data_IF_031575217009
#
_entry.id   IF_031575217009
#
_cell.length_a   1.000
_cell.length_b   1.000
_cell.length_c   1.000
_cell.angle_alpha   90.00
_cell.angle_beta   90.00
_cell.angle_gamma   90.00
#
_symmetry.space_group_name_H-M   'P 1'
#
loop_
_entity.id
_entity.type
_entity.pdbx_description
1 polymer ?
#
# COMPACT_ATOMS: atom_id res chain seq x y z
N UNK A 1 -6.53 34.14 -11.79
CA UNK A 1 -7.80 34.69 -12.06
C UNK A 1 -8.02 34.29 -13.73
N UNK A 2 -9.41 32.53 -13.49
CA UNK A 2 -9.65 32.62 -14.52
C UNK A 2 -11.23 33.66 -14.46
N UNK A 3 -11.98 34.28 -15.63
CA UNK A 3 -12.77 35.18 -15.56
C UNK A 3 -13.61 33.82 -16.36
N UNK A 4 -15.10 33.88 -15.67
CA UNK A 4 -15.99 33.18 -16.02
C UNK A 4 -16.73 34.28 -17.26
N UNK A 5 -17.11 33.63 -18.18
CA UNK A 5 -17.78 33.95 -19.50
C UNK A 5 -19.02 35.16 -19.12
N UNK A 6 -19.02 35.19 -17.95
CA UNK A 6 -20.47 36.32 -17.28
C UNK A 6 -19.86 36.86 -16.27
N UNK A 7 -18.51 37.21 -16.06
CA UNK A 7 -17.71 38.59 -15.12
C UNK A 7 -18.39 38.31 -13.66
N UNK A 8 -18.82 37.70 -13.42
CA UNK A 8 -19.85 37.49 -12.23
C UNK A 8 -18.34 37.05 -11.35
N UNK A 9 -17.69 37.76 -10.21
CA UNK A 9 -16.54 37.28 -9.41
C UNK A 9 -17.16 36.11 -8.36
N UNK A 10 -16.75 34.36 -8.20
CA UNK A 10 -17.24 33.77 -7.94
C UNK A 10 -16.47 34.43 -6.35
N UNK A 11 -17.41 34.28 -5.44
CA UNK A 11 -16.88 34.48 -4.06
C UNK A 11 -15.45 33.29 -3.34
N UNK A 12 -14.55 33.92 -2.88
CA UNK A 12 -14.00 32.90 -2.51
C UNK A 12 -14.18 32.22 -0.97
N UNK A 13 -13.60 31.40 -0.82
CA UNK A 13 -13.99 30.34 0.58
C UNK A 13 -13.71 31.63 1.52
N UNK A 14 -14.21 32.06 2.55
CA UNK A 14 -14.68 32.86 3.43
C UNK A 14 -13.57 32.30 4.11
N UNK A 15 -12.58 33.38 4.63
CA UNK A 15 -11.37 33.30 5.45
C UNK A 15 -11.73 32.20 6.47
N UNK A 16 -12.64 32.05 7.24
CA UNK A 16 -13.64 30.74 8.42
C UNK A 16 -13.29 29.24 7.81
N UNK A 17 -13.88 29.43 6.87
CA UNK A 17 -14.27 28.36 6.07
C UNK A 17 -12.77 27.72 5.81
N UNK A 18 -11.72 28.40 5.16
CA UNK A 18 -10.13 28.04 5.57
C UNK A 18 -9.94 27.67 6.38
N UNK A 19 -9.68 28.54 7.67
CA UNK A 19 -9.35 28.39 8.77
C UNK A 19 -10.00 26.65 9.73
N UNK A 20 -11.05 26.66 9.39
CA UNK A 20 -11.89 25.66 9.36
C UNK A 20 -10.91 24.19 8.61
N UNK A 21 -10.56 24.23 7.87
CA UNK A 21 -10.24 23.38 7.04
C UNK A 21 -9.31 22.72 7.42
N UNK A 22 -7.95 24.04 7.50
CA UNK A 22 -6.74 23.91 7.92
C UNK A 22 -6.99 23.10 8.89
N UNK A 23 -7.53 23.31 10.56
CA UNK A 23 -7.38 23.27 11.64
C UNK A 23 -8.34 21.69 11.56
N UNK A 24 -9.12 21.11 10.87
CA UNK A 24 -9.58 19.72 10.79
C UNK A 24 -8.64 19.09 9.97
N UNK A 25 -7.65 19.72 9.01
CA UNK A 25 -6.39 18.54 8.66
C UNK A 25 -5.05 18.35 9.19
N UNK A 26 -5.12 19.81 10.28
CA UNK A 26 -4.24 19.28 11.41
C UNK A 26 -4.78 18.51 12.37
N UNK A 27 -5.95 18.37 13.17
CA UNK A 27 -6.64 17.73 13.79
C UNK A 27 -6.31 16.05 13.52
N UNK A 28 -6.62 15.84 12.24
CA UNK A 28 -6.67 14.69 11.14
C UNK A 28 -4.96 13.80 11.52
N UNK A 29 -4.26 15.07 10.92
CA UNK A 29 -3.20 14.41 11.05
C UNK A 29 -2.32 14.49 12.35
N UNK A 30 -2.28 15.39 13.59
CA UNK A 30 -2.19 14.62 15.11
C UNK A 30 -2.95 13.40 15.19
N UNK A 31 -4.28 13.63 15.08
CA UNK A 31 -4.95 12.27 15.67
C UNK A 31 -4.31 10.55 14.33
N UNK A 32 -3.87 11.14 13.66
CA UNK A 32 -3.14 9.62 12.53
C UNK A 32 -1.83 9.70 13.42
N UNK A 33 -0.93 10.59 13.82
CA UNK A 33 0.19 10.51 14.45
C UNK A 33 0.18 9.85 15.71
N UNK A 34 -0.79 10.39 16.69
CA UNK A 34 -1.24 9.72 17.92
C UNK A 34 -1.24 8.43 17.86
N UNK A 35 -1.96 8.08 16.58
CA UNK A 35 -2.48 6.45 16.21
C UNK A 35 -1.27 5.83 15.85
N UNK A 36 -0.56 6.09 14.77
CA UNK A 36 0.67 5.75 14.35
C UNK A 36 1.76 5.53 15.55
N UNK A 37 2.03 6.57 16.34
CA UNK A 37 2.63 6.06 17.62
C UNK A 37 2.08 5.27 18.67
N UNK A 38 0.69 4.60 19.26
CA UNK A 38 0.41 3.99 19.97
C UNK A 38 0.52 2.87 18.77
N UNK A 39 0.53 2.38 17.61
CA UNK A 39 0.54 1.39 17.08
C UNK A 39 2.11 0.77 17.70
N UNK A 40 2.99 2.09 16.99
CA UNK A 40 4.47 1.84 17.26
C UNK A 40 4.59 1.19 18.76
N UNK A 41 4.36 1.71 19.31
CA UNK A 41 4.31 1.50 21.29
C UNK A 41 3.62 -0.09 21.42
N UNK A 42 2.50 -0.42 21.05
CA UNK A 42 1.99 -1.52 21.29
C UNK A 42 3.02 -2.48 20.37
N UNK A 43 3.33 -2.36 19.55
CA UNK A 43 4.20 -3.12 18.48
C UNK A 43 5.38 -3.78 19.36
N UNK A 44 5.96 -2.22 20.08
CA UNK A 44 7.44 -2.85 20.83
C UNK A 44 6.66 -3.48 22.33
N UNK A 45 5.61 -3.35 22.86
CA UNK A 45 4.98 -4.12 24.05
C UNK A 45 5.08 -5.99 23.43
N UNK A 46 4.69 -5.92 22.61
CA UNK A 46 3.94 -7.57 21.92
C UNK A 46 5.71 -7.89 22.01
N UNK A 47 6.67 -7.33 21.04
CA UNK A 47 7.44 -7.75 20.90
C UNK A 47 8.64 -8.06 22.53
N UNK A 48 8.75 -7.07 23.57
CA UNK A 48 9.30 -7.61 24.33
C UNK A 48 8.54 -8.58 24.97
N UNK A 49 7.43 -8.73 25.19
CA UNK A 49 6.45 -9.73 25.75
C UNK A 49 6.75 -11.09 25.38
N UNK A 50 7.04 -11.46 23.95
CA UNK A 50 7.38 -12.62 22.95
C UNK A 50 9.02 -12.80 23.11
N UNK A 51 9.97 -11.75 23.20
CA UNK A 51 11.09 -11.84 23.57
C UNK A 51 11.59 -12.74 24.68
N UNK A 52 10.75 -11.98 25.73
CA UNK A 52 10.93 -12.70 27.50
C UNK A 52 10.25 -13.72 27.50
N UNK A 53 8.85 -14.59 26.93
CA UNK A 53 8.45 -16.02 26.56
C UNK A 53 9.74 -16.87 26.40
N UNK A 54 10.44 -16.08 24.67
CA UNK A 54 11.47 -17.02 24.03
C UNK A 54 12.83 -17.53 25.30
N UNK A 55 13.25 -16.47 26.26
CA UNK A 55 14.24 -16.78 26.92
C UNK A 55 14.01 -17.56 28.44
N UNK A 56 12.69 -17.48 28.81
CA UNK A 56 12.35 -18.32 30.23
C UNK A 56 11.95 -19.49 29.52
N UNK A 57 10.89 -19.96 27.98
CA UNK A 57 11.11 -21.10 27.58
C UNK A 57 12.23 -21.73 27.42
N UNK A 58 13.48 -20.96 26.90
CA UNK A 58 15.05 -21.98 26.81
C UNK A 58 15.60 -21.98 28.36
N UNK A 59 15.61 -21.11 28.77
CA UNK A 59 16.33 -21.60 30.43
C UNK A 59 15.39 -22.24 31.13
N UNK A 60 14.87 -23.07 30.93
CA UNK A 60 13.92 -24.08 32.16
C UNK A 60 14.35 -25.63 31.47
N UNK A 61 15.41 -25.38 30.46
CA UNK A 61 15.38 -27.15 30.31
C UNK A 61 17.27 -27.06 30.39
N UNK A 62 18.03 -26.24 30.71
CA UNK A 62 19.22 -26.37 32.02
C UNK A 62 18.95 -27.06 32.88
N UNK A 63 18.71 -28.26 32.95
CA UNK A 63 19.23 -29.46 34.03
C UNK A 63 20.89 -29.49 33.91
N UNK A 64 21.42 -29.11 35.44
CA UNK A 64 22.89 -29.02 35.35
C UNK A 64 22.68 -30.62 35.74
N UNK A 65 23.05 -31.18 34.65
CA UNK A 65 24.05 -32.60 35.07
C UNK A 65 25.37 -32.60 35.35
N UNK A 66 25.61 -32.13 36.21
CA UNK A 66 26.62 -32.60 37.54
C UNK A 66 27.13 -33.88 37.13
N UNK A 67 28.02 -34.20 36.37
CA UNK A 67 28.53 -35.48 36.86
C UNK A 67 28.69 -36.26 35.23
N UNK A 68 29.56 -35.69 34.65
CA UNK A 68 30.94 -36.66 34.24
C UNK A 68 32.08 -36.16 32.97
N UNK A 69 32.57 -36.20 33.55
CA UNK A 69 34.15 -35.93 32.58
C UNK A 69 34.34 -37.24 31.98
N UNK A 70 34.34 -37.19 31.10
CA UNK A 70 35.35 -38.24 29.90
C UNK A 70 35.32 -37.61 28.55
N UNK A 71 36.90 -37.36 27.98
CA UNK A 71 37.57 -37.64 26.95
C UNK A 71 36.74 -37.83 25.38
N UNK A 72 37.43 -37.19 24.72
CA UNK A 72 38.00 -37.63 23.30
C UNK A 72 36.89 -37.82 22.57
N UNK A 73 36.66 -37.42 21.37
CA UNK A 73 37.10 -37.64 20.05
C UNK A 73 37.04 -36.78 18.71
N UNK A 74 38.05 -35.92 18.03
CA UNK A 74 38.24 -35.35 16.94
C UNK A 74 37.29 -36.35 16.21
N UNK A 75 35.92 -35.99 15.88
CA UNK A 75 35.89 -36.55 14.13
C UNK A 75 35.03 -35.62 13.43
N UNK A 76 36.09 -34.39 12.69
CA UNK A 76 35.79 -33.84 11.57
C UNK A 76 34.76 -34.66 10.60
N UNK A 77 33.64 -34.49 10.74
CA UNK A 77 32.48 -35.07 10.25
C UNK A 77 32.79 -34.33 9.03
N UNK A 78 32.73 -34.44 7.31
CA UNK A 78 32.62 -33.54 6.32
C UNK A 78 31.39 -33.41 6.44
N UNK A 79 31.15 -31.83 6.89
CA UNK A 79 29.90 -31.59 6.68
C UNK A 79 30.19 -30.85 5.06
N UNK A 80 29.79 -31.46 4.39
CA UNK A 80 29.13 -31.61 3.22
C UNK A 80 27.40 -30.34 3.26
N UNK A 81 27.74 -29.41 4.17
CA UNK A 81 26.81 -28.27 3.99
C UNK A 81 27.35 -27.70 2.74
N UNK A 82 26.45 -28.30 1.67
CA UNK A 82 26.30 -27.13 0.53
C UNK A 82 26.00 -25.59 0.76
N UNK A 83 26.98 -25.16 0.79
CA UNK A 83 27.20 -23.68 1.03
C UNK A 83 26.49 -23.05 -0.20
N UNK A 84 25.71 -23.68 -1.14
CA UNK A 84 24.58 -22.83 -1.73
C UNK A 84 23.53 -22.08 -0.74
N UNK A 85 23.38 -22.23 0.43
CA UNK A 85 23.09 -20.61 0.76
C UNK A 85 24.11 -19.61 0.17
N UNK A 86 23.97 -19.44 -1.10
CA UNK A 86 24.24 -18.25 -1.74
C UNK A 86 23.76 -17.01 -0.95
N UNK A 87 25.05 -16.21 -0.51
CA UNK A 87 24.43 -15.21 0.13
C UNK A 87 23.49 -14.12 -0.94
N UNK A 88 22.19 -14.10 -0.67
CA UNK A 88 21.00 -13.93 -1.74
C UNK A 88 20.99 -12.17 -1.51
N UNK A 89 22.37 -11.83 -1.87
CA UNK A 89 22.18 -10.29 -2.20
C UNK A 89 20.98 -10.07 -2.80
N UNK A 90 20.45 -8.87 -2.23
CA UNK A 90 19.05 -7.92 -3.03
C UNK A 90 19.45 -8.51 -4.76
N UNK A 91 18.77 -9.22 -5.34
CA UNK A 91 19.16 -9.02 -7.36
C UNK A 91 19.08 -7.66 -7.11
N UNK A 92 19.86 -7.17 -7.59
CA UNK A 92 19.67 -5.86 -8.85
C UNK A 92 18.63 -5.50 -9.86
N UNK A 93 18.09 -6.84 -10.26
CA UNK A 93 17.47 -7.34 -11.13
C UNK A 93 16.30 -7.57 -10.98
N UNK A 94 15.63 -7.96 -9.33
CA UNK A 94 14.30 -7.74 -8.51
C UNK A 94 13.90 -6.01 -8.85
N UNK A 95 14.95 -5.40 -8.07
CA UNK A 95 14.71 -3.63 -8.09
C UNK A 95 14.82 -3.05 -9.42
N UNK A 96 15.16 -3.50 -10.39
CA UNK A 96 14.87 -2.63 -11.48
C UNK A 96 13.93 -3.10 -12.50
N UNK A 97 13.44 -4.73 -12.29
CA UNK A 97 12.05 -5.31 -12.30
C UNK A 97 10.83 -4.23 -11.87
N UNK A 98 10.67 -3.74 -10.45
CA UNK A 98 9.76 -3.55 -9.72
C UNK A 98 9.91 -1.45 -10.05
N UNK A 99 11.36 -1.24 -10.21
CA UNK A 99 11.17 0.26 -10.76
C UNK A 99 10.54 0.01 -12.29
N UNK A 100 10.93 -0.26 -12.65
CA UNK A 100 9.84 -0.16 -14.00
C UNK A 100 8.69 -0.43 -14.70
N UNK A 101 8.38 -1.80 -13.66
CA UNK A 101 6.82 -2.00 -13.38
C UNK A 101 6.14 -0.77 -12.57
N UNK A 102 6.65 -0.31 -12.43
CA UNK A 102 6.11 0.96 -11.07
C UNK A 102 6.06 2.05 -12.03
N UNK A 103 7.22 2.51 -12.08
CA UNK A 103 7.39 3.70 -13.56
C UNK A 103 6.05 3.41 -14.89
N UNK A 104 6.36 2.60 -15.29
CA UNK A 104 5.45 2.23 -16.39
C UNK A 104 3.72 2.41 -16.08
N UNK A 105 3.80 1.65 -14.97
CA UNK A 105 1.96 1.66 -14.80
C UNK A 105 1.41 2.91 -13.96
N UNK A 106 2.32 3.53 -13.28
CA UNK A 106 1.93 5.15 -13.19
C UNK A 106 1.99 5.66 -14.50
N UNK A 107 2.77 5.85 -15.51
CA UNK A 107 2.78 6.94 -16.37
C UNK A 107 1.81 6.19 -17.45
N UNK A 108 0.80 4.97 -17.77
CA UNK A 108 0.05 4.45 -18.29
C UNK A 108 -1.23 5.32 -17.38
N UNK A 109 -1.31 4.89 -16.29
CA UNK A 109 -2.03 5.74 -16.00
C UNK A 109 -2.76 6.77 -15.72
N UNK A 110 -1.55 8.04 -16.05
CA UNK A 110 -1.80 9.56 -15.95
C UNK A 110 -2.29 9.87 -17.60
N UNK A 111 -1.87 8.85 -18.27
CA UNK A 111 -2.24 8.80 -19.56
C UNK A 111 -3.81 8.57 -20.01
N UNK A 112 -4.05 7.25 -18.90
CA UNK A 112 -5.80 7.24 -18.89
C UNK A 112 -6.72 8.08 -18.25
N UNK A 113 -6.16 8.81 -17.25
CA UNK A 113 -6.59 9.80 -16.69
C UNK A 113 -6.83 11.17 -17.16
N UNK A 114 -5.72 11.68 -18.08
CA UNK A 114 -5.81 12.48 -18.84
C UNK A 114 -7.13 12.73 -20.24
N UNK A 115 -7.73 11.33 -20.25
CA UNK A 115 -9.01 11.71 -21.42
C UNK A 115 -8.11 11.43 -22.65
N UNK A 116 -7.61 11.19 -23.29
CA UNK A 116 -6.31 11.51 -24.23
C UNK A 116 -6.75 9.84 -25.07
N UNK A 117 -7.04 8.87 -23.89
CA UNK A 117 -7.30 7.20 -24.61
C UNK A 117 -8.91 7.33 -25.25
N UNK A 118 -8.71 8.15 -26.49
CA UNK A 118 -10.39 7.25 -27.02
C UNK A 118 -10.40 5.57 -27.14
N UNK A 119 -11.89 5.10 -26.65
CA UNK A 119 -11.90 4.27 -26.27
C UNK A 119 -11.01 3.12 -26.79
N UNK A 120 -10.06 2.94 -27.58
CA UNK A 120 -9.26 1.73 -28.85
C UNK A 120 -7.72 1.63 -27.58
N UNK A 121 -8.10 1.97 -26.65
CA UNK A 121 -6.49 1.99 -25.66
C UNK A 121 -6.84 1.11 -24.69
N UNK A 122 -7.58 0.79 -24.16
CA UNK A 122 -8.43 -0.19 -23.27
C UNK A 122 -7.19 -1.20 -23.34
N UNK A 123 -7.32 -2.07 -24.52
CA UNK A 123 -6.01 -3.47 -24.38
C UNK A 123 -4.62 -2.76 -24.30
N UNK A 124 -4.05 -1.43 -24.36
CA UNK A 124 -2.79 -1.18 -23.57
C UNK A 124 -2.92 -1.11 -21.77
N UNK A 125 -4.17 -0.05 -21.50
CA UNK A 125 -4.06 -0.55 -20.10
C UNK A 125 -4.15 -1.68 -18.79
N UNK A 126 -4.93 -2.68 -19.75
CA UNK A 126 -5.12 -4.02 -19.66
C UNK A 126 -3.79 -5.06 -19.48
N UNK A 127 -3.03 -4.80 -20.98
CA UNK A 127 -1.90 -5.22 -21.08
C UNK A 127 -0.60 -4.88 -19.76
N UNK A 128 -0.66 -3.40 -20.05
CA UNK A 128 0.43 -3.04 -18.76
C UNK A 128 -0.38 -3.31 -17.25
N UNK A 129 -1.68 -3.15 -16.63
CA UNK A 129 -2.05 -3.91 -15.37
C UNK A 129 -1.77 -4.88 -15.37
N UNK A 130 -2.20 -6.33 -16.56
CA UNK A 130 -1.59 -8.06 -16.48
C UNK A 130 0.28 -7.88 -16.21
N UNK A 131 0.63 -6.97 -17.07
CA UNK A 131 1.92 -7.14 -17.52
C UNK A 131 2.61 -6.69 -15.44
N UNK A 132 2.05 -5.61 -14.93
CA UNK A 132 2.82 -4.91 -13.44
C UNK A 132 2.14 -6.05 -12.38
N UNK A 133 1.32 -7.06 -13.10
CA UNK A 133 0.84 -8.29 -11.82
C UNK A 133 2.11 -9.25 -11.77
N UNK A 134 2.32 -9.77 -13.34
CA UNK A 134 3.33 -10.70 -13.75
C UNK A 134 4.84 -10.24 -13.45
N UNK A 135 5.34 -9.00 -13.61
CA UNK A 135 6.32 -8.44 -12.77
C UNK A 135 6.53 -8.75 -11.44
N UNK A 136 5.48 -8.19 -10.97
CA UNK A 136 4.80 -8.47 -9.33
C UNK A 136 5.66 -9.79 -8.91
N UNK A 137 4.73 -10.49 -9.47
CA UNK A 137 5.23 -12.27 -9.22
C UNK A 137 6.56 -12.82 -9.76
N UNK A 138 7.45 -12.04 -9.89
CA UNK A 138 8.95 -12.88 -10.43
C UNK A 138 9.20 -13.41 -9.47
N UNK A 139 10.44 -14.60 -8.79
CA UNK A 139 11.46 -14.61 -8.10
C UNK A 139 12.27 -13.83 -8.01
N UNK A 140 12.38 -12.99 -8.72
CA UNK A 140 13.34 -11.84 -8.57
C UNK A 140 13.30 -10.95 -7.77
N UNK A 141 11.64 -10.16 -7.96
CA UNK A 141 11.14 -9.59 -6.96
C UNK A 141 11.07 -9.70 -5.61
N UNK A 142 10.88 -11.35 -5.13
CA UNK A 142 9.93 -11.85 -4.04
C UNK A 142 11.50 -11.95 -3.63
N UNK A 143 12.82 -11.85 -3.84
CA UNK A 143 13.93 -12.15 -3.55
C UNK A 143 14.53 -10.49 -2.80
N UNK A 144 13.81 -9.41 -3.99
CA UNK A 144 13.92 -8.29 -3.27
C UNK A 144 13.33 -7.48 -2.57
N UNK A 145 11.92 -8.20 -2.30
CA UNK A 145 10.77 -8.12 -1.18
C UNK A 145 11.19 -8.62 0.22
N UNK A 146 11.89 -9.77 -0.16
CA UNK A 146 12.17 -10.68 1.53
C UNK A 146 13.55 -10.04 1.96
N UNK A 147 14.47 -9.51 1.05
CA UNK A 147 15.45 -8.32 1.50
C UNK A 147 15.29 -6.96 1.91
N UNK A 148 14.17 -6.03 1.29
CA UNK A 148 13.90 -4.82 1.88
C UNK A 148 12.55 -4.33 1.61
N UNK A 149 12.14 -3.51 2.82
CA UNK A 149 11.23 -3.28 3.10
C UNK A 149 10.12 -2.49 2.43
N UNK A 150 11.05 -1.59 1.95
CA UNK A 150 10.77 -0.69 0.90
C UNK A 150 10.42 -1.46 -0.83
N UNK A 151 11.26 -2.24 -1.53
CA UNK A 151 11.04 -3.16 -2.30
C UNK A 151 9.76 -4.16 -2.34
N UNK A 152 9.56 -4.70 -0.92
CA UNK A 152 7.88 -5.31 -0.25
C UNK A 152 6.99 -4.35 -0.81
N UNK A 153 7.40 -2.80 -0.37
CA UNK A 153 6.57 -2.02 -0.44
C UNK A 153 5.82 -1.51 -1.88
N UNK A 154 7.23 -1.43 -2.65
CA UNK A 154 6.74 -1.60 -3.80
C UNK A 154 5.55 -2.69 -4.66
N UNK A 155 5.87 -3.54 -4.48
CA UNK A 155 5.09 -4.85 -4.84
C UNK A 155 3.80 -4.91 -4.42
N UNK A 156 3.49 -4.78 -2.79
CA UNK A 156 2.46 -4.37 -2.37
C UNK A 156 1.42 -3.38 -3.08
N UNK A 157 2.10 -1.47 -3.42
CA UNK A 157 1.60 -0.78 -4.50
C UNK A 157 1.09 -1.10 -5.87
N UNK A 158 2.22 -2.46 -6.55
CA UNK A 158 1.86 -2.71 -7.73
C UNK A 158 0.60 -3.42 -7.95
N UNK A 159 0.28 -4.81 -6.71
CA UNK A 159 -0.55 -5.33 -6.74
C UNK A 159 -2.37 -4.53 -6.09
N UNK A 160 -2.01 -3.65 -4.87
CA UNK A 160 -2.96 -3.28 -4.89
C UNK A 160 -3.81 -2.14 -4.81
N UNK A 161 -2.50 -1.37 -5.99
CA UNK A 161 -3.01 0.07 -6.85
C UNK A 161 -2.99 0.22 -7.68
N UNK A 162 -2.08 0.16 -8.21
CA UNK A 162 -1.32 -0.03 -10.00
C UNK A 162 -1.89 -0.64 -10.55
N UNK A 163 -1.76 -1.78 -10.62
CA UNK A 163 -2.37 -3.33 -11.69
C UNK A 163 -3.96 -2.92 -11.25
N UNK A 164 -4.44 -3.05 -10.27
CA UNK A 164 -5.98 -2.98 -10.04
C UNK A 164 -6.55 -2.17 -11.15
N UNK A 165 -6.23 -0.44 -10.32
CA UNK A 165 -6.32 1.07 -11.19
C UNK A 165 -6.50 0.76 -12.84
N UNK A 166 -5.45 0.22 -13.45
CA UNK A 166 -4.91 -0.04 -14.73
C UNK A 166 -6.51 -0.94 -14.82
N UNK A 167 -6.67 -2.47 -14.60
CA UNK A 167 -7.15 -2.76 -14.85
C UNK A 167 -8.62 -2.74 -14.75
N UNK A 168 -9.32 -2.47 -14.39
CA UNK A 168 -10.41 -1.59 -13.73
C UNK A 168 -10.81 -0.58 -14.38
N UNK A 169 -9.52 0.00 -15.28
CA UNK A 169 -10.18 1.33 -15.90
C UNK A 169 -10.87 0.80 -17.10
N UNK A 170 -10.74 -0.79 -17.73
CA UNK A 170 -10.92 -1.11 -18.77
C UNK A 170 -12.48 -1.45 -18.78
N UNK A 171 -13.35 -1.97 -17.46
CA UNK A 171 -14.17 -2.63 -16.79
C UNK A 171 -15.57 -1.45 -16.71
N UNK A 172 -14.80 -0.15 -17.03
CA UNK A 172 -15.93 1.10 -16.48
C UNK A 172 -17.25 0.94 -17.35
N UNK A 173 -18.27 0.51 -16.97
CA UNK A 173 -19.64 -0.10 -17.08
C UNK A 173 -20.25 1.15 -18.26
N UNK A 174 -20.04 1.60 -19.78
CA UNK A 174 -20.92 2.50 -20.28
C UNK A 174 -22.58 2.34 -19.81
N UNK A 175 -22.84 3.12 -18.94
CA UNK A 175 -24.42 3.53 -18.76
C UNK A 175 -24.94 2.40 -18.10
N UNK A 176 -24.94 1.98 -17.19
CA UNK A 176 -26.02 0.73 -16.62
C UNK A 176 -26.33 1.10 -15.10
N UNK A 177 -27.99 0.99 -15.35
CA UNK A 177 -28.50 2.30 -14.06
C UNK A 177 -28.66 1.30 -12.77
N UNK A 178 -28.53 -0.33 -12.90
CA UNK A 178 -28.76 -1.02 -11.96
C UNK A 178 -27.32 -1.32 -10.59
N UNK A 179 -26.28 -0.12 -11.09
CA UNK A 179 -25.20 -0.68 -10.44
C UNK A 179 -25.13 0.00 -8.77
N UNK A 180 -26.00 1.30 -8.66
CA UNK A 180 -25.83 1.58 -7.57
C UNK A 180 -25.93 1.17 -6.00
N UNK A 181 -26.99 0.05 -5.90
CA UNK A 181 -26.83 -1.10 -4.56
C UNK A 181 -25.51 -1.60 -4.64
N UNK A 182 -25.33 -2.25 -5.84
CA UNK A 182 -24.23 -3.10 -5.84
C UNK A 182 -23.20 -2.12 -5.60
N UNK A 183 -22.41 -1.33 -5.77
CA UNK A 183 -21.31 -0.23 -5.89
C UNK A 183 -21.29 0.17 -4.06
N UNK A 184 -22.62 0.23 -3.72
CA UNK A 184 -22.41 0.36 -2.26
C UNK A 184 -21.98 -0.45 -1.48
N UNK A 185 -22.76 -2.13 -1.35
CA UNK A 185 -22.29 -3.31 -1.03
C UNK A 185 -21.08 -3.92 -1.04
N UNK A 186 -20.17 -3.12 -2.21
CA UNK A 186 -18.98 -3.59 -2.46
C UNK A 186 -17.82 -2.82 -2.06
N UNK A 187 -18.11 -1.35 -2.71
CA UNK A 187 -16.81 -0.10 -2.04
C UNK A 187 -16.53 -0.11 -0.72
N UNK A 188 -17.58 0.13 0.03
CA UNK A 188 -17.15 -0.02 1.43
C UNK A 188 -16.60 -1.19 1.77
N UNK A 189 -16.96 -2.68 1.84
CA UNK A 189 -16.28 -3.30 2.48
C UNK A 189 -14.81 -3.71 1.61
N UNK A 190 -14.93 -3.53 0.30
CA UNK A 190 -13.54 -3.51 -0.15
C UNK A 190 -12.67 -2.22 0.41
N UNK A 191 -13.24 -1.27 0.73
CA UNK A 191 -12.11 0.29 1.53
C UNK A 191 -12.11 -0.72 2.25
N UNK A 192 -12.63 -1.37 3.53
CA UNK A 192 -12.29 -1.76 5.11
C UNK A 192 -11.50 -2.99 4.81
N UNK A 193 -11.63 -4.33 3.70
CA UNK A 193 -10.21 -5.13 3.27
C UNK A 193 -9.58 -4.25 3.13
N UNK A 194 -9.64 -3.30 2.28
CA UNK A 194 -8.00 -3.10 1.79
C UNK A 194 -7.00 -2.10 2.97
N UNK A 195 -8.30 -1.50 3.80
CA UNK A 195 -7.29 -1.03 4.89
C UNK A 195 -6.68 -1.55 6.08
N UNK A 196 -7.82 -3.09 6.15
CA UNK A 196 -7.39 -3.75 6.75
C UNK A 196 -6.34 -5.43 5.97
N UNK A 197 -5.88 -4.83 5.08
CA UNK A 197 -4.83 -6.06 4.32
C UNK A 197 -3.70 -4.83 4.52
N UNK A 198 -3.62 -3.58 4.47
CA UNK A 198 -2.78 -2.93 4.47
C UNK A 198 -2.13 -2.69 5.93
N UNK A 199 -2.98 -2.70 6.97
CA UNK A 199 -2.94 -2.89 8.59
C UNK A 199 -2.17 -4.32 8.68
N UNK A 200 -2.26 -5.33 8.26
CA UNK A 200 -2.08 -6.69 8.81
C UNK A 200 -0.78 -6.76 7.93
N UNK A 201 -0.06 -6.50 6.98
CA UNK A 201 0.99 -6.55 6.25
C UNK A 201 1.74 -5.80 7.09
N UNK A 202 1.48 -4.83 7.66
CA UNK A 202 2.40 -3.89 8.65
C UNK A 202 2.91 -4.39 10.17
N UNK A 203 1.94 -5.78 10.55
CA UNK A 203 1.96 -6.30 11.83
C UNK A 203 2.84 -7.27 11.73
N UNK A 204 3.66 -7.55 12.95
CA UNK A 204 5.41 -8.71 12.88
C UNK A 204 4.57 -9.72 12.98
N UNK A 205 3.29 -10.20 12.63
CA UNK A 205 2.98 -11.47 12.99
C UNK A 205 3.05 -12.29 11.90
N UNK A 206 3.63 -12.38 10.68
CA UNK A 206 4.13 -12.79 9.58
C UNK A 206 5.50 -13.52 9.18
N UNK A 207 6.39 -12.97 9.88
CA UNK A 207 7.74 -13.69 10.00
C UNK A 207 7.80 -15.15 9.80
N UNK A 208 6.56 -16.07 10.24
CA UNK A 208 6.26 -17.07 9.96
C UNK A 208 5.85 -18.31 9.09
N UNK A 209 6.93 -18.19 7.72
CA UNK A 209 6.51 -18.86 6.45
C UNK A 209 5.49 -19.16 5.94
N UNK A 210 4.69 -18.56 6.22
CA UNK A 210 3.49 -18.89 5.49
C UNK A 210 3.00 -18.36 4.32
N UNK A 211 3.21 -18.85 3.04
CA UNK A 211 2.60 -18.60 1.85
C UNK A 211 2.46 -17.19 1.30
N UNK A 212 2.67 -16.65 0.95
CA UNK A 212 3.15 -14.77 0.67
C UNK A 212 2.29 -14.85 -0.97
N UNK A 213 2.19 -15.43 -1.54
CA UNK A 213 1.64 -16.00 -3.03
C UNK A 213 -0.01 -15.71 -2.53
N UNK A 214 -0.50 -16.29 -1.14
CA UNK A 214 -1.81 -16.12 -1.14
C UNK A 214 -2.37 -14.63 -0.92
N UNK A 215 -0.82 -14.00 -0.10
CA UNK A 215 -1.78 -12.55 0.49
C UNK A 215 -1.45 -11.73 -0.82
N UNK A 216 -0.56 -12.16 -1.40
CA UNK A 216 -0.14 -11.13 -2.92
C UNK A 216 -1.73 -11.51 -4.12
N UNK A 217 -1.84 -12.67 -4.13
CA UNK A 217 -3.59 -12.42 -4.56
C UNK A 217 -4.57 -12.18 -4.13
N UNK A 218 -4.62 -11.88 -2.69
CA UNK A 218 -5.96 -11.53 -1.84
C UNK A 218 -5.63 -9.96 -1.73
N UNK A 219 -4.63 -9.39 -2.01
CA UNK A 219 -4.36 -7.82 -2.18
C UNK A 219 -4.77 -7.35 -3.20
N UNK A 220 -4.62 -8.48 -4.71
CA UNK A 220 -4.64 -7.46 -6.27
C UNK A 220 -5.94 -7.77 -6.35
N UNK A 221 -6.79 -9.13 -5.62
CA UNK A 221 -8.25 -9.52 -5.58
C UNK A 221 -9.49 -7.86 -4.97
N UNK A 222 -8.68 -7.81 -3.59
CA UNK A 222 -8.98 -6.40 -3.11
C UNK A 222 -9.31 -5.14 -3.78
N UNK A 223 -7.60 -5.08 -4.18
CA UNK A 223 -7.23 -3.73 -5.10
C UNK A 223 -8.51 -3.70 -6.04
N UNK A 224 -8.46 -4.64 -7.10
CA UNK A 224 -9.36 -5.27 -8.40
C UNK A 224 -11.14 -4.74 -8.30
N UNK A 225 -11.19 -5.21 -6.96
CA UNK A 225 -12.70 -4.82 -6.73
C UNK A 225 -13.07 -3.28 -5.99
N UNK A 226 -11.87 -2.92 -5.55
CA UNK A 226 -12.16 -1.40 -4.43
C UNK A 226 -11.72 -0.52 -6.07
N UNK A 227 -11.41 -0.86 -7.04
CA UNK A 227 -10.48 -0.02 -7.91
C UNK A 227 -12.19 0.28 -9.23
N UNK A 228 -12.19 -0.90 -9.61
CA UNK A 228 -13.76 -1.20 -10.30
C UNK A 228 -14.93 -0.55 -9.79
N UNK A 229 -15.37 -0.73 -8.40
CA UNK A 229 -16.12 -0.13 -7.77
C UNK A 229 -15.90 1.54 -7.73
N UNK A 230 -15.22 2.20 -7.60
CA UNK A 230 -14.65 3.75 -7.53
C UNK A 230 -14.75 3.86 -9.00
N UNK A 231 -14.14 3.09 -9.44
CA UNK A 231 -13.91 3.47 -11.64
C UNK A 231 -14.88 3.66 -12.13
N UNK A 232 -16.08 2.74 -11.70
CA UNK A 232 -17.78 2.81 -12.43
C UNK A 232 -18.78 3.56 -12.11
N UNK A 233 -18.40 4.31 -11.07
CA UNK A 233 -19.36 5.02 -10.51
C UNK A 233 -19.00 7.25 -11.28
N UNK A 234 -19.61 7.28 -11.75
CA UNK A 234 -19.85 8.32 -12.08
C UNK A 234 -21.13 9.40 -11.55
N UNK A 235 -22.10 8.85 -11.01
CA UNK A 235 -23.02 9.07 -10.25
C UNK A 235 -23.19 10.50 -9.67
N UNK A 236 -23.25 11.62 -9.62
CA UNK A 236 -23.55 12.54 -8.63
C UNK A 236 -23.91 12.38 -7.38
N UNK A 237 -25.05 11.39 -7.27
CA UNK A 237 -25.67 11.49 -6.38
C UNK A 237 -24.50 10.37 -5.02
N UNK A 238 -23.87 9.93 -5.95
CA UNK A 238 -22.76 8.49 -5.51
C UNK A 238 -21.31 9.28 -4.66
N UNK A 239 -20.74 10.62 -5.36
CA UNK A 239 -19.81 10.73 -4.81
C UNK A 239 -19.58 11.17 -3.79
N UNK A 240 -20.22 11.11 -2.88
CA UNK A 240 -20.22 11.02 -1.50
C UNK A 240 -19.63 9.94 -1.07
N UNK A 241 -20.02 8.41 -1.16
CA UNK A 241 -19.74 7.28 -0.79
C UNK A 241 -18.72 7.14 -1.51
N UNK A 242 -18.01 7.81 -2.82
CA UNK A 242 -16.92 7.40 -3.46
C UNK A 242 -16.00 8.16 -2.37
N UNK A 243 -16.26 9.33 -1.99
CA UNK A 243 -15.30 10.49 -1.17
C UNK A 243 -14.91 9.36 0.27
N UNK A 244 -15.92 8.68 0.36
CA UNK A 244 -15.83 8.44 2.10
C UNK A 244 -15.15 6.79 1.73
N UNK A 245 -15.35 5.80 0.70
CA UNK A 245 -14.59 4.93 0.43
C UNK A 245 -12.83 5.45 -0.03
N UNK A 246 -12.65 6.41 -0.72
CA UNK A 246 -11.09 6.45 -1.37
C UNK A 246 -10.76 7.33 0.18
N UNK A 247 -10.93 7.81 1.25
CA UNK A 247 -10.83 8.28 2.30
C UNK A 247 -10.29 7.16 3.61
N UNK A 248 -11.58 6.27 3.50
CA UNK A 248 -11.35 4.74 4.27
C UNK A 248 -10.00 3.98 3.70
N UNK A 249 -9.68 3.86 2.15
CA UNK A 249 -9.20 2.90 1.61
C UNK A 249 -7.49 3.62 2.02
N UNK A 250 -7.24 5.08 1.72
CA UNK A 250 -6.33 5.80 1.64
C UNK A 250 -5.65 6.52 2.82
N UNK A 251 -6.78 6.94 3.88
CA UNK A 251 -6.14 7.13 5.21
C UNK A 251 -5.30 6.34 5.82
N UNK A 252 -5.20 4.94 6.19
CA UNK A 252 -4.67 3.91 6.69
C UNK A 252 -3.27 3.64 6.34
N UNK A 253 -3.19 3.72 4.99
CA UNK A 253 -2.03 3.87 3.87
C UNK A 253 -1.00 4.92 4.04
N UNK A 254 -1.92 6.38 4.28
CA UNK A 254 -1.28 7.13 3.87
C UNK A 254 -0.83 7.53 5.53
N UNK A 255 -1.26 6.87 6.54
CA UNK A 255 -1.04 7.10 8.04
C UNK A 255 0.63 6.67 8.39
N UNK A 256 0.19 5.21 7.47
CA UNK A 256 1.33 3.96 7.92
C UNK A 256 2.98 4.79 7.11
N UNK A 257 2.18 5.29 5.99
CA UNK A 257 3.62 6.00 5.22
C UNK A 257 4.08 7.38 5.97
N UNK A 258 3.47 8.13 6.33
CA UNK A 258 3.58 8.87 7.03
C UNK A 258 4.68 8.58 8.93
N UNK A 259 4.05 7.82 9.11
CA UNK A 259 4.36 7.14 10.51
C UNK A 259 6.25 6.31 10.06
N UNK A 260 6.40 6.20 8.88
CA UNK A 260 7.64 5.52 8.43
C UNK A 260 8.64 6.51 8.25
N UNK A 261 8.32 7.53 7.12
CA UNK A 261 9.29 8.69 6.90
C UNK A 261 9.39 9.26 8.54
N UNK A 262 8.13 9.50 9.48
CA UNK A 262 8.79 10.09 10.85
C UNK A 262 9.77 9.42 12.00
N UNK A 263 9.93 7.74 11.59
CA UNK A 263 10.62 7.05 12.23
C UNK A 263 11.59 7.82 12.46
N UNK A 264 12.67 7.55 13.73
CA UNK A 264 13.84 7.57 14.07
C UNK A 264 14.67 6.06 14.09
N UNK A 265 13.56 5.74 14.25
CA UNK A 265 14.11 3.62 14.61
C UNK A 265 13.47 2.72 14.05
N UNK A 266 13.94 2.19 13.84
CA UNK A 266 12.75 0.76 12.65
C UNK A 266 12.19 0.15 13.36
N UNK A 267 10.51 0.42 12.64
CA UNK A 267 9.28 0.13 13.37
C UNK A 267 9.38 -1.41 13.22
N UNK A 268 9.67 -2.05 11.98
CA UNK A 268 9.40 -3.23 11.73
C UNK A 268 10.99 -3.80 11.72
N UNK A 269 11.00 -4.66 12.72
CA UNK A 269 12.35 -5.33 12.93
C UNK A 269 12.60 -6.67 11.88
N UNK A 270 11.88 -6.87 11.29
CA UNK A 270 11.55 -8.31 10.61
C UNK A 270 12.61 -8.60 9.74
N UNK A 271 13.70 -8.09 8.46
CA UNK A 271 14.32 -7.82 7.52
C UNK A 271 15.87 -7.65 8.39
N UNK A 272 16.92 -8.96 8.17
CA UNK A 272 18.24 -9.08 8.80
C UNK A 272 18.69 -8.42 8.00
N UNK A 273 19.42 -7.17 7.71
CA UNK A 273 19.84 -5.64 6.89
C UNK A 273 21.41 -6.11 7.20
N UNK A 274 21.56 -6.87 7.57
CA UNK A 274 23.18 -7.36 7.83
C UNK A 274 24.19 -7.15 6.61
N UNK A 275 23.12 -7.62 5.20
CA UNK A 275 23.94 -7.24 4.12
C UNK A 275 22.81 -6.22 2.97
N UNK A 276 21.97 -5.30 3.42
CA UNK A 276 21.24 -4.55 2.80
C UNK A 276 22.28 -3.10 2.49
N UNK A 277 22.23 -3.09 1.41
CA UNK A 277 23.21 -1.23 0.95
C UNK A 277 22.41 -0.20 1.98
N UNK A 278 21.08 -0.21 2.15
CA UNK A 278 20.28 0.73 2.78
C UNK A 278 20.17 0.22 4.56
N UNK A 279 20.67 1.35 5.09
CA UNK A 279 19.87 0.86 7.03
C UNK A 279 18.53 0.68 6.84
N UNK A 280 18.34 -0.28 7.87
CA UNK A 280 16.75 -0.13 7.71
C UNK A 280 16.00 0.77 7.99
N UNK A 281 16.20 1.95 8.90
CA UNK A 281 15.25 3.62 8.92
C UNK A 281 15.24 4.31 7.67
N UNK A 282 16.46 4.10 6.99
CA UNK A 282 16.36 4.12 5.21
C UNK A 282 15.49 4.20 4.42
N UNK A 283 15.82 2.26 4.66
CA UNK A 283 14.80 1.67 3.83
C UNK A 283 12.91 1.66 3.87
N UNK A 284 12.89 1.57 5.63
CA UNK A 284 11.27 1.96 5.51
C UNK A 284 11.09 3.48 5.10
N UNK A 285 11.77 4.75 5.62
CA UNK A 285 11.46 5.85 5.46
C UNK A 285 10.75 5.82 3.83
N UNK A 286 12.09 5.38 2.32
CA UNK A 286 11.67 5.02 1.43
C UNK A 286 10.51 4.39 0.71
N UNK A 287 10.24 3.50 1.55
CA UNK A 287 9.19 2.57 1.59
C UNK A 287 7.78 3.52 1.62
N UNK A 288 7.95 4.30 2.62
CA UNK A 288 6.95 5.51 3.26
C UNK A 288 6.67 6.70 2.30
N UNK A 289 8.19 7.01 1.73
CA UNK A 289 7.60 7.92 0.88
C UNK A 289 7.07 7.42 -0.70
N UNK A 290 7.60 6.00 -0.86
CA UNK A 290 6.48 5.95 -1.81
C UNK A 290 5.02 5.51 -2.16
N UNK A 291 4.97 5.23 -0.77
CA UNK A 291 3.36 5.11 -0.44
C UNK A 291 2.70 5.76 -0.59
N UNK A 292 2.88 7.27 0.06
CA UNK A 292 2.20 8.75 -0.23
C UNK A 292 2.57 9.11 -1.57
N UNK A 293 3.97 9.18 -2.38
CA UNK A 293 3.82 9.38 -3.56
C UNK A 293 2.63 8.86 -4.58
N UNK A 294 2.47 7.11 -4.47
CA UNK A 294 1.25 6.61 -5.30
C UNK A 294 0.10 6.54 -4.73
N UNK A 295 0.18 6.67 -3.43
CA UNK A 295 -1.55 7.24 -3.39
C UNK A 295 -2.00 8.83 -3.24
N UNK A 296 -0.68 9.14 -3.57
CA UNK A 296 -1.10 11.27 -3.92
C UNK A 296 -1.17 10.83 -5.70
N UNK A 297 -0.78 10.04 -6.45
CA UNK A 297 -0.78 10.06 -7.80
C UNK A 297 -2.47 9.61 -8.29
N UNK A 298 -2.40 8.44 -7.51
CA UNK A 298 -4.07 7.90 -7.68
C UNK A 298 -5.51 8.41 -7.16
N UNK A 299 -4.90 8.74 -6.36
CA UNK A 299 -6.36 9.05 -5.27
C UNK A 299 -6.69 10.54 -5.19
N UNK A 300 -5.67 11.61 -5.55
CA UNK A 300 -5.88 13.25 -5.62
C UNK A 300 -6.92 13.64 -6.45
N UNK A 301 -6.37 12.57 -7.86
CA UNK A 301 -7.12 13.11 -9.19
C UNK A 301 -8.28 12.80 -8.96
N UNK A 302 -8.76 11.23 -7.98
CA UNK A 302 -10.43 11.19 -7.89
C UNK A 302 -11.25 11.94 -7.08
N UNK A 303 -10.40 12.54 -5.53
CA UNK A 303 -10.92 13.11 -4.94
C UNK A 303 -11.47 14.78 -5.61
N UNK A 304 -10.36 15.23 -6.02
CA UNK A 304 -10.64 16.38 -6.82
C UNK A 304 -12.24 16.20 -7.67
N UNK A 305 -12.31 15.46 -8.59
CA UNK A 305 -13.05 15.29 -8.99
C UNK A 305 -14.58 14.42 -8.72
N UNK A 306 -14.54 13.82 -7.17
CA UNK A 306 -15.69 13.40 -6.48
C UNK A 306 -15.95 14.99 -5.40
N UNK A 307 -14.75 15.76 -5.84
CA UNK A 307 -15.29 17.15 -5.05
C UNK A 307 -15.51 18.29 -6.40
N UNK A 308 -15.93 18.07 -7.18
CA UNK A 308 -16.31 18.87 -8.25
C UNK A 308 -17.46 19.32 -8.56
N UNK A 309 -17.87 20.60 -7.78
CA UNK A 309 -19.56 21.36 -7.79
C UNK A 309 -20.37 20.55 -9.05
N UNK A 310 -21.55 20.10 -8.51
CA UNK A 310 -22.75 19.83 -9.16
C UNK A 310 -23.16 21.06 -10.32
N UNK A 311 -22.51 21.05 -11.34
CA UNK A 311 -23.06 22.09 -12.27
C UNK A 311 -24.23 21.89 -12.69
N UNK A 312 -25.36 23.04 -11.62
CA UNK A 312 -26.71 22.09 -11.49
C UNK A 312 -27.12 22.54 -13.79
N UNK A 313 -27.38 21.46 -13.47
CA UNK A 313 -27.99 21.10 -14.71
C UNK A 313 -29.44 22.07 -14.42
N UNK A 314 -29.62 22.88 -14.09
CA UNK A 314 -30.82 23.94 -13.65
C UNK A 314 -30.87 24.89 -15.45
N UNK A 315 -31.37 24.73 -15.96
CA UNK A 315 -31.20 25.54 -17.40
C UNK A 315 -31.68 25.07 -18.58
N UNK A 316 -32.51 23.71 -18.90
CA UNK A 316 -33.31 24.22 -19.90
C UNK A 316 -34.67 24.79 -19.27
N UNK A 317 -34.91 25.94 -20.11
CA UNK A 317 -36.36 26.55 -19.76
C UNK A 317 -36.93 25.82 -20.58
N UNK A 318 -38.50 25.51 -19.91
CA UNK A 318 -39.40 24.90 -20.67
C UNK A 318 -39.91 26.09 -21.76
#
# INVERSE_FOLDING_TARGET
MVPDTHGRERPGPSKGKLVRLALLAVLELCAAWLLAKGLIWLGKLYADNHFQQSVTLNQVTVVPNAGRVAHSHHTTSPSLITDTAMNQQPSVVGWVFLAVGCIAGIVVWMFVQRGRTTTRDGSLSLGCGLGVVVIAMLPAVRAATEASHAAMMIQLMMLMVIAPALIASVIRPRSNSRAIAQTRMVAIPSALGYAAVMVWWHLPLQSASGDTAWLAVAALLLGLIFWAGILSDDRPEDQRLQRISIYVAGLPAGLIGLALILSTEPILGVHDHSNSVLGSVTDQRLGGVLMMLVEGIFLIPLLLRASAPRERSQGSPS
#
